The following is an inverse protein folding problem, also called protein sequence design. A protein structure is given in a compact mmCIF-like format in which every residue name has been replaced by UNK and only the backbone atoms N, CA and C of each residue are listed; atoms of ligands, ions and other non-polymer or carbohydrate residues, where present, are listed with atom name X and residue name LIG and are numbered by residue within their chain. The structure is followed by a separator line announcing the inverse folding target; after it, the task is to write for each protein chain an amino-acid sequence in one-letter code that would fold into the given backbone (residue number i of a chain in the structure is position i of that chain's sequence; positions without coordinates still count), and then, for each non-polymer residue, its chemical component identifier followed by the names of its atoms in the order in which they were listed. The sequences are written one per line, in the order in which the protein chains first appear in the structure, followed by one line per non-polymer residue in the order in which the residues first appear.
data_IF_071141003948
#
_entry.id   IF_071141003948
#
_cell.length_a   1.000
_cell.length_b   1.000
_cell.length_c   1.000
_cell.angle_alpha   90.00
_cell.angle_beta   90.00
_cell.angle_gamma   90.00
#
_symmetry.space_group_name_H-M   'P 1'
#
loop_
_entity.id
_entity.type
_entity.pdbx_description
1 polymer ?
#
# COMPACT_ATOMS: atom_id res chain seq x y z
N UNK A 1 -1.07 38.82 30.06
CA UNK A 1 0.00 37.85 29.26
C UNK A 1 -1.47 36.60 28.37
N UNK A 2 -1.36 36.72 27.24
CA UNK A 2 -2.23 35.34 27.05
C UNK A 2 -0.96 34.70 26.13
N UNK A 3 -1.28 33.18 26.59
CA UNK A 3 -0.83 32.01 26.46
C UNK A 3 -0.95 31.60 24.69
N UNK A 4 0.10 31.26 23.88
CA UNK A 4 0.09 30.83 22.74
C UNK A 4 -0.71 29.61 22.84
N UNK A 5 -1.63 29.43 22.04
CA UNK A 5 -2.56 28.57 21.98
C UNK A 5 -1.89 27.62 21.07
N UNK A 6 -1.89 26.14 21.06
CA UNK A 6 -1.11 25.03 20.81
C UNK A 6 -2.37 24.58 20.26
N UNK A 7 -2.22 24.94 18.63
CA UNK A 7 -3.39 24.97 17.53
C UNK A 7 -3.13 23.54 17.60
N UNK A 8 -2.22 23.30 17.13
CA UNK A 8 -1.51 21.61 16.40
C UNK A 8 -1.79 20.68 17.61
N UNK A 9 -1.78 20.52 18.62
CA UNK A 9 -2.27 19.92 19.87
C UNK A 9 -3.54 19.83 20.26
N UNK A 10 -4.64 20.71 19.74
CA UNK A 10 -5.22 20.86 20.30
C UNK A 10 -6.44 20.20 19.01
N UNK A 11 -5.84 20.17 17.44
CA UNK A 11 -6.48 19.63 16.58
C UNK A 11 -6.33 18.53 16.40
N UNK A 12 -4.94 17.59 17.00
CA UNK A 12 -4.63 16.52 17.04
C UNK A 12 -5.69 15.99 17.92
N UNK A 13 -5.82 16.14 19.59
CA UNK A 13 -6.84 15.78 20.41
C UNK A 13 -8.37 15.55 19.60
N UNK A 14 -8.91 16.98 19.40
CA UNK A 14 -10.17 16.81 18.52
C UNK A 14 -10.01 16.04 17.41
N UNK A 15 -8.86 15.96 16.60
CA UNK A 15 -9.06 14.87 15.23
C UNK A 15 -8.91 13.27 15.55
N UNK A 16 -8.20 13.10 16.62
CA UNK A 16 -7.60 11.32 16.60
C UNK A 16 -8.03 10.75 18.10
N UNK A 17 -8.34 11.72 19.09
CA UNK A 17 -8.95 11.21 20.43
C UNK A 17 -10.76 10.44 20.37
N UNK A 18 -11.16 11.21 19.57
CA UNK A 18 -12.72 10.70 19.54
C UNK A 18 -12.46 9.02 18.90
N UNK A 19 -11.67 8.75 17.98
CA UNK A 19 -11.17 7.62 17.26
C UNK A 19 -10.70 6.51 18.71
N UNK A 20 -10.00 6.79 19.03
CA UNK A 20 -9.10 6.25 20.00
C UNK A 20 -10.29 5.65 20.98
N UNK A 21 -11.26 6.79 21.49
CA UNK A 21 -12.45 6.27 22.80
C UNK A 21 -13.36 5.27 22.08
N UNK A 22 -13.68 5.26 20.76
CA UNK A 22 -14.63 4.38 20.00
C UNK A 22 -13.85 3.21 19.99
N UNK A 23 -12.72 3.02 19.89
CA UNK A 23 -11.73 1.73 19.93
C UNK A 23 -11.81 1.05 21.61
N UNK A 24 -11.77 2.20 22.33
CA UNK A 24 -12.45 1.49 24.22
C UNK A 24 -13.05 0.95 24.05
N UNK A 25 -14.35 1.50 23.54
CA UNK A 25 -15.78 1.59 23.53
C UNK A 25 -16.56 2.37 24.73
N UNK A 26 -15.75 3.57 24.95
CA UNK A 26 -16.08 4.69 25.52
C UNK A 26 -16.82 5.78 24.46
N UNK A 27 -17.78 5.29 24.01
CA UNK A 27 -18.66 6.11 22.99
C UNK A 27 -19.19 7.18 23.23
N UNK A 28 -19.72 7.44 25.04
CA UNK A 28 -20.01 8.58 25.98
C UNK A 28 -19.25 9.95 25.11
N UNK A 29 -17.64 9.07 25.79
CA UNK A 29 -16.60 10.50 25.69
C UNK A 29 -16.38 10.84 24.19
N UNK A 30 -16.19 9.95 23.60
CA UNK A 30 -16.10 9.97 22.52
C UNK A 30 -17.09 11.14 21.54
N UNK A 31 -18.51 10.93 21.54
CA UNK A 31 -19.63 12.44 21.16
C UNK A 31 -19.28 13.51 21.83
N UNK A 32 -18.70 13.31 23.27
CA UNK A 32 -18.26 14.92 23.37
C UNK A 32 -17.18 15.27 23.08
N UNK A 33 -16.55 14.86 22.64
CA UNK A 33 -15.27 14.95 21.78
C UNK A 33 -15.47 15.55 20.67
N UNK A 34 -16.42 14.74 20.15
CA UNK A 34 -16.49 15.18 18.38
C UNK A 34 -17.38 16.40 18.47
N UNK A 35 -18.59 16.43 19.49
CA UNK A 35 -19.03 17.63 19.74
C UNK A 35 -18.19 19.14 19.70
N UNK A 36 -17.29 18.89 20.48
CA UNK A 36 -16.19 20.17 20.64
C UNK A 36 -15.03 19.79 19.34
N UNK A 37 -15.18 19.11 18.94
CA UNK A 37 -13.93 19.40 17.69
C UNK A 37 -14.68 19.86 16.32
N UNK A 38 -16.41 19.72 16.35
CA UNK A 38 -17.35 20.66 15.56
C UNK A 38 -17.35 22.03 15.80
N UNK A 39 -17.63 21.70 17.05
CA UNK A 39 -17.50 23.51 17.74
C UNK A 39 -16.24 24.32 16.89
N UNK A 40 -14.51 23.58 17.89
CA UNK A 40 -13.51 24.22 17.11
C UNK A 40 -13.19 24.23 15.62
N UNK A 41 -13.95 23.62 14.24
CA UNK A 41 -13.69 23.52 13.37
C UNK A 41 -14.36 24.59 12.64
N UNK A 42 -16.08 25.06 13.10
CA UNK A 42 -16.20 25.86 12.59
C UNK A 42 -15.64 27.57 13.03
N UNK A 43 -15.40 27.19 13.98
CA UNK A 43 -14.83 28.48 14.86
C UNK A 43 -13.43 28.83 14.18
N UNK A 44 -12.45 28.06 13.51
CA UNK A 44 -11.41 28.05 12.56
C UNK A 44 -11.95 28.55 11.40
N UNK A 45 -12.67 27.48 10.51
CA UNK A 45 -13.22 28.02 9.51
C UNK A 45 -13.90 29.84 8.73
N UNK A 46 -14.28 30.04 10.53
CA UNK A 46 -15.21 31.45 10.44
C UNK A 46 -14.08 32.31 10.85
N UNK A 47 -12.37 32.17 10.94
CA UNK A 47 -11.47 33.00 11.37
C UNK A 47 -10.47 32.77 10.34
N UNK A 48 -10.55 31.87 9.14
CA UNK A 48 -9.48 31.42 8.39
C UNK A 48 -10.56 32.10 7.09
N UNK A 49 -11.59 32.45 6.95
CA UNK A 49 -12.41 33.04 5.65
C UNK A 49 -11.83 34.61 6.10
N UNK A 50 -11.44 34.78 6.70
CA UNK A 50 -10.75 36.58 6.64
C UNK A 50 -9.22 36.58 6.34
N UNK A 51 -8.79 35.21 6.49
CA UNK A 51 -6.70 35.01 6.31
C UNK A 51 -6.51 34.80 4.71
N UNK A 52 -5.19 35.30 4.36
CA UNK A 52 -5.03 35.18 3.53
C UNK A 52 -3.66 33.88 3.12
N UNK A 53 -4.47 32.58 3.33
CA UNK A 53 -4.05 31.12 3.53
C UNK A 53 -3.93 30.37 2.43
N UNK A 54 -2.75 29.73 2.06
CA UNK A 54 -2.52 28.82 1.00
C UNK A 54 -3.86 27.93 0.65
N UNK A 55 -5.09 27.74 -0.10
CA UNK A 55 -5.97 27.35 -0.02
C UNK A 55 -5.83 26.10 -0.88
N UNK A 56 -5.55 25.01 0.03
CA UNK A 56 -5.50 23.41 -0.38
C UNK A 56 -6.72 23.50 -1.77
N UNK A 57 -6.23 23.27 -2.70
CA UNK A 57 -7.49 23.67 -3.81
C UNK A 57 -8.85 22.22 -3.85
N UNK A 58 -9.78 22.73 -2.75
CA UNK A 58 -11.03 21.59 -2.58
C UNK A 58 -11.80 21.66 -3.38
N UNK A 59 -11.65 22.31 -4.91
CA UNK A 59 -12.06 21.51 -5.92
C UNK A 59 -11.54 20.27 -6.78
N UNK A 60 -9.99 19.53 -6.09
CA UNK A 60 -9.58 18.75 -6.37
C UNK A 60 -10.34 17.23 -6.18
N UNK A 61 -11.31 17.72 -5.07
CA UNK A 61 -12.43 16.35 -4.04
C UNK A 61 -13.64 16.99 -4.62
N UNK A 62 -14.04 17.52 -5.32
CA UNK A 62 -15.51 17.53 -5.51
C UNK A 62 -16.07 16.32 -7.06
N UNK A 63 -17.26 15.72 -6.19
CA UNK A 63 -18.07 15.04 -7.45
C UNK A 63 -17.76 13.53 -6.49
N UNK A 64 -18.25 13.43 -5.34
CA UNK A 64 -17.68 11.97 -4.07
C UNK A 64 -18.62 10.78 -4.39
N UNK A 65 -18.56 10.15 -5.64
CA UNK A 65 -18.48 8.59 -4.90
C UNK A 65 -17.58 8.56 -3.52
N UNK A 66 -18.52 8.13 -1.98
CA UNK A 66 -18.32 8.19 -0.75
C UNK A 66 -16.32 7.49 -1.04
N UNK A 67 -15.59 8.00 -1.01
CA UNK A 67 -14.26 7.82 -1.06
C UNK A 67 -13.72 6.32 0.49
N UNK A 68 -12.94 5.49 0.22
CA UNK A 68 -13.21 4.46 0.69
C UNK A 68 -12.44 5.30 1.91
N UNK A 69 -12.60 4.19 3.56
CA UNK A 69 -12.52 4.68 4.45
C UNK A 69 -12.09 3.89 4.96
N UNK A 70 -11.74 3.61 6.44
CA UNK A 70 -11.39 2.56 7.20
C UNK A 70 -12.31 2.11 8.18
N UNK A 71 -13.38 2.77 7.96
CA UNK A 71 -14.77 1.95 8.38
C UNK A 71 -14.78 1.19 7.33
N UNK A 72 -15.00 1.59 6.14
CA UNK A 72 -15.28 0.67 5.27
C UNK A 72 -14.43 -0.48 5.01
N UNK A 73 -13.40 -0.77 5.44
CA UNK A 73 -12.32 -1.67 5.39
C UNK A 73 -12.53 -2.57 6.86
N UNK A 74 -12.81 -1.73 7.76
CA UNK A 74 -12.63 -2.62 8.85
C UNK A 74 -14.05 -3.28 9.18
N UNK A 75 -15.39 -2.98 8.66
CA UNK A 75 -16.52 -3.68 7.95
C UNK A 75 -15.99 -4.90 7.84
N UNK A 76 -15.46 -4.89 6.28
CA UNK A 76 -15.25 -5.88 5.16
C UNK A 76 -14.59 -7.01 6.09
N UNK A 77 -13.70 -6.67 7.16
CA UNK A 77 -13.21 -8.16 8.29
C UNK A 77 -13.98 -8.27 9.31
N UNK A 78 -15.16 -7.08 9.54
CA UNK A 78 -15.88 -7.87 10.77
C UNK A 78 -17.11 -8.65 10.53
N UNK A 79 -17.65 -8.41 9.43
CA UNK A 79 -18.49 -9.39 8.68
C UNK A 79 -18.73 -10.71 8.64
N UNK A 80 -19.49 -11.34 10.33
CA UNK A 80 -19.51 -11.90 10.51
C UNK A 80 -20.57 -13.59 9.67
N UNK A 81 -20.56 -13.71 8.66
CA UNK A 81 -21.10 -14.40 7.70
C UNK A 81 -19.80 -15.46 7.72
N UNK A 82 -19.53 -16.52 8.74
CA UNK A 82 -18.64 -17.48 9.18
C UNK A 82 -18.58 -18.58 8.36
N UNK A 83 -18.65 -18.34 7.26
CA UNK A 83 -18.26 -19.46 6.40
C UNK A 83 -16.83 -19.74 5.38
N UNK A 84 -16.55 -18.10 4.87
CA UNK A 84 -15.35 -17.84 4.25
C UNK A 84 -14.74 -16.37 5.06
N UNK A 85 -13.03 -17.10 6.03
CA UNK A 85 -12.64 -15.32 5.96
C UNK A 85 -11.64 -14.83 4.96
N UNK A 86 -11.60 -13.36 5.11
CA UNK A 86 -10.70 -12.57 3.78
C UNK A 86 -9.37 -12.74 3.84
N UNK A 87 -8.76 -12.47 2.76
CA UNK A 87 -7.12 -12.51 2.67
C UNK A 87 -6.65 -11.82 3.99
N UNK A 88 -6.62 -10.62 4.09
CA UNK A 88 -6.99 -9.98 5.37
C UNK A 88 -7.13 -10.71 6.89
N UNK A 89 -8.35 -11.20 6.89
CA UNK A 89 -8.26 -12.03 8.27
C UNK A 89 -7.61 -12.54 8.36
N UNK A 90 -7.25 -13.92 7.67
CA UNK A 90 -6.15 -14.48 7.67
C UNK A 90 -5.03 -14.22 7.68
N UNK A 91 -4.56 -12.80 7.20
CA UNK A 91 -3.28 -12.15 7.53
C UNK A 91 -3.13 -11.71 9.17
N UNK A 92 -4.14 -10.70 9.25
CA UNK A 92 -3.79 -10.18 10.28
C UNK A 92 -4.07 -11.39 11.95
N UNK A 93 -5.17 -12.55 11.67
CA UNK A 93 -5.06 -13.77 12.22
C UNK A 93 -3.38 -14.13 12.52
N UNK A 94 -3.28 -14.48 11.68
CA UNK A 94 -1.74 -15.04 11.09
C UNK A 94 -0.97 -14.04 12.01
N UNK A 95 -0.68 -13.12 11.78
CA UNK A 95 0.03 -12.10 12.11
C UNK A 95 0.12 -12.07 14.17
N UNK A 96 -1.07 -12.11 14.45
CA UNK A 96 -1.60 -12.27 15.93
C UNK A 96 -1.37 -13.08 16.39
N UNK A 97 -1.43 -14.83 15.72
CA UNK A 97 -0.96 -15.96 16.36
C UNK A 97 0.80 -16.36 16.37
N UNK A 98 1.18 -15.91 15.14
CA UNK A 98 2.99 -15.61 15.40
C UNK A 98 3.78 -15.03 16.21
N UNK A 99 2.63 -13.66 17.00
CA UNK A 99 3.60 -12.81 17.62
C UNK A 99 4.41 -12.21 17.16
N UNK A 100 5.57 -11.38 17.69
CA UNK A 100 6.56 -10.18 17.33
C UNK A 100 8.05 -11.05 17.01
N UNK A 101 8.10 -12.60 18.17
CA UNK A 101 9.34 -13.47 17.84
C UNK A 101 9.40 -14.93 17.41
N UNK A 102 9.76 -14.91 16.33
CA UNK A 102 9.74 -16.20 15.55
C UNK A 102 9.99 -17.36 16.06
N UNK A 103 10.75 -17.24 17.26
CA UNK A 103 11.30 -18.04 18.31
C UNK A 103 10.14 -18.88 19.14
N UNK A 104 9.02 -18.20 19.56
CA UNK A 104 7.75 -18.71 19.98
C UNK A 104 6.81 -19.08 19.18
N UNK A 105 6.42 -19.71 17.98
CA UNK A 105 5.92 -20.07 17.73
C UNK A 105 4.99 -21.33 18.00
N UNK A 106 4.03 -20.65 18.52
CA UNK A 106 3.24 -21.71 18.98
C UNK A 106 3.18 -22.89 18.64
N UNK A 107 2.90 -24.05 19.40
CA UNK A 107 2.93 -25.68 18.40
C UNK A 107 1.90 -25.62 17.15
N UNK A 108 2.02 -25.88 16.37
CA UNK A 108 0.87 -25.82 14.99
C UNK A 108 -1.05 -26.12 15.60
N UNK A 109 -0.47 -27.29 16.67
CA UNK A 109 -1.35 -28.25 17.58
C UNK A 109 -2.28 -27.03 18.21
N UNK A 110 -2.22 -26.14 18.61
CA UNK A 110 -2.75 -24.74 19.68
C UNK A 110 -3.29 -23.52 18.40
N UNK A 111 -2.83 -23.59 17.08
CA UNK A 111 -3.60 -22.82 16.39
C UNK A 111 -5.07 -23.12 16.19
N UNK A 112 -5.78 -22.16 16.12
CA UNK A 112 -7.03 -22.17 15.60
C UNK A 112 -7.80 -22.91 14.41
N UNK A 113 -8.83 -23.80 14.20
CA UNK A 113 -8.49 -24.49 13.27
C UNK A 113 -9.00 -24.02 11.63
N UNK A 114 -9.12 -23.27 11.61
CA UNK A 114 -9.02 -21.87 10.35
C UNK A 114 -8.00 -21.43 10.02
N UNK A 115 -7.06 -21.50 11.07
CA UNK A 115 -5.48 -20.66 10.72
C UNK A 115 -4.70 -22.53 10.36
N UNK A 116 -4.85 -23.41 10.66
CA UNK A 116 -4.25 -24.74 10.44
C UNK A 116 -3.59 -25.08 9.14
N UNK A 117 -4.71 -24.95 8.22
CA UNK A 117 -3.86 -24.80 6.92
C UNK A 117 -3.10 -23.65 6.21
N UNK A 118 -3.30 -23.19 6.71
CA UNK A 118 -2.18 -21.85 6.21
C UNK A 118 -0.72 -21.96 7.49
N UNK A 119 -0.55 -22.49 8.50
CA UNK A 119 0.68 -22.95 9.29
C UNK A 119 1.19 -24.07 9.07
N UNK A 120 0.37 -25.17 8.03
CA UNK A 120 1.26 -26.38 7.86
C UNK A 120 2.30 -25.87 6.91
N UNK A 121 3.15 -26.98 6.52
CA UNK A 121 4.42 -26.81 5.69
C UNK A 121 3.95 -27.62 4.56
N UNK A 122 3.04 -28.26 4.05
CA UNK A 122 2.54 -28.70 3.20
C UNK A 122 1.62 -27.64 2.29
N UNK A 123 2.23 -27.18 1.37
CA UNK A 123 1.89 -25.66 0.82
C UNK A 123 0.37 -26.23 0.00
N UNK A 124 0.12 -28.32 -0.35
CA UNK A 124 -0.97 -28.78 -0.85
C UNK A 124 -1.85 -28.74 -0.28
N UNK A 125 -1.29 -28.37 1.22
CA UNK A 125 -3.36 -28.64 1.83
C UNK A 125 -3.72 -27.05 2.14
N UNK A 126 -3.09 -25.74 1.36
CA UNK A 126 -3.72 -24.19 2.05
C UNK A 126 -4.88 -24.60 0.90
N UNK A 127 -5.94 -24.12 1.00
CA UNK A 127 -6.99 -23.67 0.34
C UNK A 127 -6.73 -22.64 -1.00
N UNK A 128 -7.37 -22.94 -1.91
CA UNK A 128 -6.43 -22.00 -2.90
C UNK A 128 -7.39 -20.71 -2.67
N UNK A 129 -7.35 -19.27 -3.29
CA UNK A 129 -8.08 -18.29 -3.24
C UNK A 129 -9.55 -18.29 -3.50
N UNK A 130 -10.21 -18.46 -2.78
CA UNK A 130 -11.76 -18.47 -2.85
C UNK A 130 -11.97 -16.76 -2.79
N UNK A 131 -12.30 -16.30 -3.82
CA UNK A 131 -12.68 -14.84 -4.14
C UNK A 131 -13.41 -14.47 -2.32
N UNK A 132 -13.54 -13.34 -1.55
CA UNK A 132 -14.02 -12.71 -0.61
C UNK A 132 -15.81 -12.40 -1.00
N UNK A 133 -15.64 -11.82 -2.82
CA UNK A 133 -17.38 -11.46 -3.32
C UNK A 133 -17.11 -12.80 -4.27
N UNK A 134 -18.24 -12.49 -4.85
CA UNK A 134 -18.81 -14.07 -6.57
C UNK A 134 -17.77 -13.65 -7.56
N UNK A 135 -17.14 -14.57 -8.20
CA UNK A 135 -16.11 -15.23 -9.13
C UNK A 135 -16.70 -13.99 -10.43
N UNK A 136 -18.18 -13.66 -10.28
CA UNK A 136 -18.64 -12.60 -11.16
C UNK A 136 -18.75 -11.25 -11.09
N UNK A 137 -17.99 -10.78 -9.89
CA UNK A 137 -17.77 -9.17 -9.86
C UNK A 137 -17.14 -8.71 -10.97
N UNK A 138 -16.99 -7.52 -11.27
CA UNK A 138 -16.33 -6.86 -12.63
C UNK A 138 -15.31 -6.53 -11.98
N UNK A 139 -14.02 -6.50 -13.05
CA UNK A 139 -12.42 -5.90 -12.83
C UNK A 139 -13.12 -4.09 -12.00
N UNK A 140 -12.16 -4.36 -11.33
CA UNK A 140 -11.74 -2.90 -10.92
C UNK A 140 -10.70 -2.10 -11.66
N UNK A 141 -10.82 -0.87 -11.80
CA UNK A 141 -10.13 -0.20 -12.79
C UNK A 141 -10.16 1.16 -12.32
N UNK A 142 -8.27 1.38 -12.20
CA UNK A 142 -8.11 2.23 -11.32
C UNK A 142 -7.20 3.22 -12.39
N UNK A 143 -7.48 4.66 -12.45
CA UNK A 143 -7.38 5.85 -13.35
C UNK A 143 -5.96 6.21 -12.48
N UNK A 144 -4.59 6.23 -13.00
CA UNK A 144 -3.32 6.97 -12.52
C UNK A 144 -3.20 8.44 -13.28
N UNK A 145 -2.80 9.35 -12.63
CA UNK A 145 -2.45 10.81 -12.75
C UNK A 145 -1.55 10.94 -11.43
N UNK A 146 -0.61 11.89 -12.31
CA UNK A 146 0.67 12.63 -11.70
C UNK A 146 0.61 14.13 -10.81
N UNK A 147 0.82 14.59 -10.12
CA UNK A 147 1.26 15.87 -9.65
C UNK A 147 2.90 15.63 -8.93
N UNK A 148 3.43 17.06 -8.89
CA UNK A 148 3.92 16.75 -7.86
C UNK A 148 4.44 19.23 -7.96
N UNK A 149 4.85 18.68 -6.19
CA UNK A 149 5.07 20.39 -5.57
C UNK A 149 6.06 20.60 -5.12
N UNK A 150 7.42 21.42 -4.83
CA UNK A 150 8.67 21.64 -4.98
C UNK A 150 8.58 22.17 -2.82
N UNK A 151 8.98 21.11 -2.33
CA UNK A 151 9.07 20.87 -0.54
C UNK A 151 10.55 21.89 0.05
N UNK A 152 11.70 21.43 -0.99
CA UNK A 152 13.26 22.16 -1.11
C UNK A 152 13.64 22.49 -2.16
N UNK A 153 14.80 23.53 -2.00
CA UNK A 153 15.16 22.84 -2.89
C UNK A 153 16.27 22.03 -3.14
N UNK A 154 15.90 21.50 -4.28
CA UNK A 154 16.43 20.24 -5.27
C UNK A 154 15.59 18.87 -4.84
N UNK A 155 14.55 19.27 -3.82
CA UNK A 155 13.47 18.03 -3.34
C UNK A 155 11.98 18.54 -3.83
N UNK A 156 11.77 17.37 -4.31
CA UNK A 156 9.80 17.62 -5.14
C UNK A 156 9.00 16.55 -4.66
N UNK A 157 8.31 17.09 -3.84
CA UNK A 157 7.01 15.94 -3.30
C UNK A 157 6.18 15.57 -4.19
N UNK A 158 6.44 14.39 -4.84
CA UNK A 158 5.36 13.82 -5.83
C UNK A 158 4.61 13.09 -5.88
N UNK A 159 3.53 13.00 -6.42
CA UNK A 159 1.96 12.10 -6.02
C UNK A 159 1.47 11.46 -7.00
N UNK A 160 0.99 10.32 -6.96
CA UNK A 160 0.24 9.59 -7.74
C UNK A 160 -1.21 9.42 -7.38
N UNK A 161 -1.89 10.29 -8.14
CA UNK A 161 -3.64 9.80 -7.56
C UNK A 161 -4.29 9.05 -8.29
N UNK A 162 -4.69 8.22 -7.28
CA UNK A 162 -5.79 6.87 -8.11
C UNK A 162 -7.06 6.98 -8.11
N UNK A 163 -7.63 7.06 -9.52
CA UNK A 163 -9.12 7.28 -9.61
C UNK A 163 -9.62 6.60 -9.88
N UNK A 164 -10.67 6.71 -10.09
CA UNK A 164 -11.78 5.69 -10.22
C UNK A 164 -11.94 5.07 -11.84
N UNK A 165 -12.56 4.43 -12.31
CA UNK A 165 -12.69 4.25 -13.66
C UNK A 165 -12.76 5.21 -14.48
N UNK A 166 -13.41 6.28 -14.18
CA UNK A 166 -13.66 7.27 -14.64
C UNK A 166 -13.08 8.63 -15.07
N UNK A 167 -12.20 8.44 -13.87
CA UNK A 167 -11.16 9.58 -14.02
C UNK A 167 -11.35 10.79 -13.56
N UNK A 168 -12.80 10.65 -12.81
CA UNK A 168 -13.16 11.92 -12.08
C UNK A 168 -12.62 11.69 -10.68
N UNK A 169 -12.86 10.94 -10.17
CA UNK A 169 -12.43 10.96 -8.42
C UNK A 169 -11.80 10.11 -7.86
N UNK A 170 -10.79 10.42 -6.79
CA UNK A 170 -9.79 10.39 -6.13
C UNK A 170 -9.94 9.77 -5.33
N UNK A 171 -9.68 8.26 -5.22
CA UNK A 171 -9.79 7.35 -4.04
C UNK A 171 -8.43 7.18 -3.22
N UNK A 172 -7.19 7.21 -3.62
CA UNK A 172 -5.92 7.32 -3.14
C UNK A 172 -5.29 8.33 -3.85
N UNK A 173 -3.96 8.43 -2.53
CA UNK A 173 -2.67 9.08 -3.15
C UNK A 173 -1.80 8.51 -2.79
N UNK A 174 -0.64 8.02 -3.59
CA UNK A 174 0.63 7.54 -3.23
C UNK A 174 1.59 9.16 -3.22
N UNK A 175 1.93 9.40 -1.80
CA UNK A 175 2.98 10.26 -1.70
C UNK A 175 4.45 9.68 -1.77
N UNK A 176 5.21 10.56 -2.57
CA UNK A 176 7.29 9.91 -2.33
C UNK A 176 7.42 11.51 -2.29
N UNK A 177 8.99 11.41 -1.99
CA UNK A 177 9.91 12.69 -1.78
C UNK A 177 10.80 11.81 -2.98
N UNK A 178 11.54 12.54 -3.92
CA UNK A 178 12.17 12.53 -4.63
C UNK A 178 13.21 14.04 -4.85
N UNK A 179 14.80 13.39 -4.81
CA UNK A 179 15.73 14.40 -5.09
C UNK A 179 16.56 13.52 -6.06
N UNK A 180 17.69 14.32 -7.05
CA UNK A 180 18.55 14.00 -8.03
C UNK A 180 19.71 13.36 -6.99
N UNK A 181 19.78 13.56 -5.75
CA UNK A 181 20.74 13.06 -4.65
C UNK A 181 20.41 11.72 -4.52
N UNK A 182 19.29 11.39 -4.06
CA UNK A 182 18.99 10.01 -2.78
C UNK A 182 17.87 9.38 -3.16
N UNK A 183 17.88 8.27 -3.29
CA UNK A 183 16.81 7.35 -4.06
C UNK A 183 15.98 7.43 -3.26
N UNK A 184 14.47 7.12 -4.00
CA UNK A 184 13.69 6.64 -3.14
C UNK A 184 13.36 5.93 -2.18
N UNK A 185 13.21 5.97 -0.75
CA UNK A 185 13.34 4.93 -0.50
C UNK A 185 12.43 4.42 0.43
N UNK A 186 11.25 5.18 0.88
CA UNK A 186 9.64 5.03 1.25
C UNK A 186 8.67 5.94 0.32
N UNK A 187 7.24 5.20 0.01
CA UNK A 187 6.48 5.96 -0.01
C UNK A 187 4.99 5.47 0.54
N UNK A 188 3.82 6.39 0.96
CA UNK A 188 3.02 6.46 1.77
C UNK A 188 1.55 6.20 0.73
N UNK A 189 0.87 5.13 0.85
CA UNK A 189 -0.64 5.13 -0.14
C UNK A 189 -1.27 5.45 0.94
N UNK A 190 -2.23 6.75 0.80
CA UNK A 190 -3.15 7.44 1.63
C UNK A 190 -5.15 7.15 0.70
N UNK A 191 -5.66 7.15 1.70
CA UNK A 191 -6.84 6.98 1.31
C UNK A 191 -7.27 8.60 1.30
N UNK A 192 -8.01 8.99 0.44
CA UNK A 192 -8.95 10.36 0.18
C UNK A 192 -9.30 10.76 1.02
N UNK A 193 -10.37 10.19 1.76
CA UNK A 193 -10.57 10.73 3.19
C UNK A 193 -9.65 10.64 4.29
N UNK A 194 -8.44 10.42 3.95
CA UNK A 194 -7.66 9.89 5.61
C UNK A 194 -6.42 10.39 5.43
N UNK A 195 -6.64 12.17 5.06
CA UNK A 195 -5.22 12.95 4.76
C UNK A 195 -4.38 13.22 6.21
N UNK A 196 -4.93 12.82 7.33
CA UNK A 196 -4.68 13.34 8.70
C UNK A 196 -4.23 12.26 9.46
N UNK A 197 -3.41 12.06 10.41
CA UNK A 197 -1.86 11.84 10.35
C UNK A 197 -2.21 9.79 10.52
N UNK A 198 -1.99 9.30 8.99
CA UNK A 198 -1.80 8.26 9.45
C UNK A 198 -2.80 7.25 9.59
N UNK A 199 -4.48 6.93 9.33
CA UNK A 199 -4.97 6.66 9.37
C UNK A 199 -5.37 5.73 8.15
N UNK A 200 -5.08 4.65 8.32
CA UNK A 200 -5.20 3.73 6.57
C UNK A 200 -4.43 3.61 5.52
N UNK A 201 -2.81 4.63 6.22
CA UNK A 201 -1.88 4.39 5.39
C UNK A 201 -1.22 3.31 5.22
N UNK A 202 -1.03 2.56 4.05
CA UNK A 202 -0.32 1.83 3.49
C UNK A 202 0.97 2.22 3.30
N UNK A 203 2.11 2.19 3.99
CA UNK A 203 3.77 2.74 3.89
C UNK A 203 4.57 1.37 3.10
N UNK A 204 5.65 1.84 2.01
CA UNK A 204 6.29 0.85 1.36
C UNK A 204 7.52 1.66 1.26
N UNK A 205 8.70 0.31 2.18
CA UNK A 205 10.04 0.49 2.07
C UNK A 205 10.45 0.28 1.06
N UNK A 206 11.38 0.92 0.01
CA UNK A 206 12.18 0.26 -0.49
C UNK A 206 13.59 0.03 -0.40
N UNK A 207 13.94 -1.58 -0.05
CA UNK A 207 15.25 -1.55 0.07
C UNK A 207 16.20 -2.27 -0.18
N UNK A 208 17.77 -1.40 -0.71
CA UNK A 208 18.13 -1.80 -1.57
C UNK A 208 18.96 -3.38 -1.04
N UNK A 209 19.28 -4.67 -2.07
CA UNK A 209 19.75 -5.70 -1.31
C UNK A 209 21.84 -5.50 -1.92
N UNK A 210 22.20 -6.93 -1.52
CA UNK A 210 23.92 -6.54 -1.99
C UNK A 210 23.81 -6.75 -3.26
N UNK A 211 22.97 -7.28 -4.09
CA UNK A 211 23.16 -7.58 -5.79
C UNK A 211 22.43 -6.49 -6.41
N UNK A 212 22.26 -5.14 -5.59
CA UNK A 212 21.67 -4.27 -6.13
C UNK A 212 20.30 -4.19 -6.94
N UNK A 213 19.37 -5.42 -6.72
CA UNK A 213 18.12 -5.49 -6.71
C UNK A 213 17.28 -4.58 -5.36
N UNK A 214 15.89 -4.94 -5.35
CA UNK A 214 15.24 -3.97 -4.05
C UNK A 214 14.57 -5.35 -3.56
N UNK A 215 14.56 -5.34 -2.04
CA UNK A 215 13.26 -5.49 -1.90
C UNK A 215 11.79 -4.68 -0.96
N UNK A 216 11.16 -5.12 -1.12
CA UNK A 216 9.64 -4.02 -0.68
C UNK A 216 9.33 -4.62 0.50
N UNK A 217 9.25 -3.69 1.66
CA UNK A 217 8.77 -4.00 2.76
C UNK A 217 7.36 -2.94 3.20
N UNK A 218 5.93 -4.06 2.78
CA UNK A 218 4.77 -3.18 2.79
C UNK A 218 3.99 -3.09 4.39
N UNK A 219 3.79 -2.13 5.45
CA UNK A 219 3.11 -2.18 6.36
C UNK A 219 2.02 -1.47 6.02
N UNK A 220 1.01 -1.79 6.24
CA UNK A 220 -0.82 -1.34 6.38
C UNK A 220 -1.18 -1.15 7.62
N UNK A 221 -1.72 0.06 8.07
CA UNK A 221 -2.48 0.34 9.17
C UNK A 221 -4.17 -0.06 9.47
N UNK A 222 -4.52 -0.97 10.37
CA UNK A 222 -3.91 -1.13 11.27
C UNK A 222 -3.01 -1.78 11.39
N UNK A 223 -2.39 -2.33 11.97
CA UNK A 223 -1.03 -3.43 11.71
C UNK A 223 -0.84 -4.56 12.07
N UNK A 224 -0.67 -5.10 10.32
CA UNK A 224 -1.53 -6.52 10.12
C UNK A 224 -0.39 -7.56 9.83
N UNK A 225 0.63 -7.05 9.81
CA UNK A 225 2.35 -7.27 10.08
C UNK A 225 2.74 -7.34 8.91
N UNK A 226 4.51 -6.86 8.62
CA UNK A 226 4.97 -6.66 7.70
C UNK A 226 5.05 -7.43 6.22
N UNK A 227 4.57 -7.34 5.23
CA UNK A 227 4.68 -8.14 3.82
C UNK A 227 5.97 -8.02 3.16
N UNK A 228 6.98 -8.87 3.45
CA UNK A 228 8.03 -8.81 2.81
C UNK A 228 8.12 -9.57 0.88
N UNK A 229 8.46 -8.42 -0.21
CA UNK A 229 8.54 -9.16 -1.28
C UNK A 229 10.37 -8.91 -1.50
N UNK A 230 10.46 -10.21 -1.99
CA UNK A 230 11.91 -10.99 -2.05
C UNK A 230 12.07 -11.03 -3.67
N UNK A 231 12.99 -10.20 -4.42
CA UNK A 231 13.46 -10.41 -5.58
C UNK A 231 13.98 -12.00 -5.70
N UNK A 232 13.77 -12.53 -7.12
CA UNK A 232 14.28 -14.03 -7.21
C UNK A 232 16.04 -13.43 -7.54
N UNK A 233 17.06 -14.28 -7.19
CA UNK A 233 18.18 -14.16 -6.83
C UNK A 233 18.53 -12.63 -6.62
N UNK A 234 18.41 -12.86 -5.25
CA UNK A 234 18.36 -10.87 -4.41
C UNK A 234 20.23 -11.12 -4.66
N UNK A 235 21.12 -12.04 -4.43
CA UNK A 235 22.27 -11.97 -4.52
C UNK A 235 23.17 -11.32 -5.70
N UNK A 236 22.11 -11.75 -7.00
CA UNK A 236 23.07 -11.78 -7.86
C UNK A 236 22.77 -11.22 -9.25
N UNK A 237 21.82 -10.27 -8.73
CA UNK A 237 20.70 -9.67 -10.40
C UNK A 237 20.77 -8.56 -9.63
N UNK A 238 20.48 -7.62 -10.82
CA UNK A 238 20.48 -5.79 -10.15
C UNK A 238 19.09 -5.79 -11.17
N UNK A 239 18.22 -6.74 -11.59
CA UNK A 239 16.91 -6.42 -12.41
C UNK A 239 16.04 -6.82 -11.36
N UNK A 240 14.84 -6.13 -11.47
CA UNK A 240 13.31 -6.44 -10.88
C UNK A 240 13.17 -7.57 -11.55
N UNK A 241 13.13 -8.74 -11.02
CA UNK A 241 12.38 -10.03 -11.35
C UNK A 241 12.69 -11.35 -11.16
N UNK A 242 11.60 -12.20 -11.08
CA UNK A 242 10.12 -12.37 -10.11
C UNK A 242 10.23 -11.46 -8.83
N UNK A 243 9.27 -11.26 -8.13
CA UNK A 243 9.49 -10.61 -6.85
C UNK A 243 8.08 -11.82 -5.98
N UNK A 244 8.44 -12.86 -5.11
CA UNK A 244 7.30 -13.34 -4.48
C UNK A 244 6.88 -12.61 -2.55
N UNK A 245 6.36 -13.04 -2.40
CA UNK A 245 5.35 -12.51 -1.33
C UNK A 245 4.29 -13.83 -0.79
N UNK A 246 4.05 -13.62 0.65
CA UNK A 246 3.31 -14.83 1.44
C UNK A 246 2.10 -13.31 1.75
N UNK A 247 0.73 -13.86 1.49
CA UNK A 247 -0.21 -12.75 1.94
C UNK A 247 -1.23 -13.34 2.44
N UNK A 248 -1.82 -13.54 3.82
CA UNK A 248 -3.14 -14.30 4.15
C UNK A 248 -2.37 -15.79 4.35
N UNK A 249 -0.91 -16.47 4.33
CA UNK A 249 -0.57 -17.72 3.92
C UNK A 249 -0.30 -17.84 2.92
N UNK A 250 -0.71 -17.00 1.96
CA UNK A 250 -1.08 -17.73 0.32
C UNK A 250 0.44 -16.92 -0.26
N UNK A 251 0.76 -17.67 -1.47
CA UNK A 251 2.03 -16.98 -2.04
C UNK A 251 1.97 -16.70 -3.63
N UNK A 252 2.11 -14.96 -3.40
CA UNK A 252 2.18 -14.58 -4.69
C UNK A 252 3.43 -14.16 -5.70
N UNK A 253 3.12 -14.45 -7.25
CA UNK A 253 4.36 -14.02 -7.95
C UNK A 253 3.95 -13.07 -8.65
N UNK A 254 4.81 -12.21 -8.91
CA UNK A 254 4.87 -10.99 -10.16
C UNK A 254 5.70 -11.14 -11.33
N UNK A 255 4.80 -11.64 -12.59
CA UNK A 255 5.17 -12.07 -13.64
C UNK A 255 5.84 -10.52 -14.78
N UNK A 256 6.73 -10.76 -14.85
CA UNK A 256 6.47 -9.90 -16.33
C UNK A 256 5.95 -10.29 -17.63
N UNK A 257 5.57 -9.42 -18.78
CA UNK A 257 4.82 -9.99 -19.82
C UNK A 257 6.27 -11.20 -20.76
N UNK A 258 7.20 -10.57 -20.64
CA UNK A 258 8.39 -11.77 -21.42
C UNK A 258 8.30 -13.07 -20.53
N UNK A 259 8.54 -12.57 -19.17
CA UNK A 259 7.86 -14.21 -18.52
C UNK A 259 6.53 -15.02 -18.52
N UNK A 260 5.61 -14.10 -19.50
CA UNK A 260 4.29 -15.05 -20.00
C UNK A 260 4.50 -15.50 -21.15
N UNK A 261 6.09 -15.25 -21.71
CA UNK A 261 5.86 -15.59 -23.32
C UNK A 261 5.41 -14.69 -24.48
N UNK A 262 5.26 -13.57 -23.92
CA UNK A 262 4.60 -12.35 -24.64
C UNK A 262 5.92 -11.70 -24.79
N UNK A 263 5.49 -10.95 -26.46
CA UNK A 263 6.55 -10.35 -27.06
C UNK A 263 6.10 -8.86 -26.62
N UNK A 264 7.16 -8.12 -25.41
CA UNK A 264 6.55 -7.10 -25.23
C UNK A 264 6.81 -6.07 -26.10
N UNK A 265 5.67 -5.04 -26.77
CA UNK A 265 5.60 -4.81 -28.02
C UNK A 265 6.41 -3.56 -28.73
N UNK A 266 6.91 -4.02 -29.88
CA UNK A 266 7.40 -4.05 -30.69
C UNK A 266 8.85 -3.23 -30.56
N UNK A 267 9.35 -2.37 -31.93
CA UNK A 267 10.63 -2.11 -31.92
C UNK A 267 10.76 -1.07 -31.20
N UNK A 268 10.22 -0.20 -30.66
CA UNK A 268 10.22 1.17 -29.43
C UNK A 268 9.85 0.97 -28.13
N UNK A 269 9.75 -0.53 -28.05
CA UNK A 269 9.21 -0.64 -26.64
C UNK A 269 10.30 -0.57 -24.98
N UNK A 270 11.33 -0.25 -25.13
CA UNK A 270 12.46 -0.11 -24.25
C UNK A 270 12.46 1.02 -24.00
N UNK A 271 11.53 2.06 -23.70
CA UNK A 271 11.39 3.40 -22.60
C UNK A 271 10.37 3.02 -22.04
N UNK A 272 10.12 2.72 -20.99
CA UNK A 272 9.01 2.32 -19.82
C UNK A 272 9.00 1.60 -18.97
N UNK A 273 8.11 1.73 -17.91
CA UNK A 273 7.70 0.75 -17.48
C UNK A 273 7.17 -0.55 -18.39
N UNK A 274 7.69 -1.91 -17.74
CA UNK A 274 6.98 -2.83 -18.26
C UNK A 274 6.60 -3.36 -16.54
N UNK A 275 5.27 -3.05 -16.97
CA UNK A 275 3.83 -3.40 -16.11
C UNK A 275 3.75 -4.66 -15.75
N UNK A 276 4.48 -5.73 -14.27
CA UNK A 276 4.41 -6.70 -14.18
C UNK A 276 2.79 -6.96 -13.61
N UNK A 277 2.30 -8.35 -13.70
CA UNK A 277 0.96 -8.76 -14.08
C UNK A 277 1.19 -10.20 -12.48
N UNK A 278 0.49 -9.74 -11.70
CA UNK A 278 0.22 -10.79 -10.23
C UNK A 278 -0.81 -12.07 -10.62
N UNK A 279 -0.01 -13.25 -9.86
CA UNK A 279 -0.29 -14.35 -9.80
C UNK A 279 -0.55 -14.97 -8.72
N UNK A 280 -1.00 -15.98 -7.89
CA UNK A 280 -1.51 -16.18 -6.92
C UNK A 280 -0.36 -18.12 -7.65
N UNK A 281 -0.02 -18.63 -6.45
CA UNK A 281 1.22 -19.64 -7.15
C UNK A 281 1.22 -20.87 -5.83
N UNK A 282 0.68 -22.15 -6.50
CA UNK A 282 0.29 -23.40 -5.73
C UNK A 282 1.83 -23.77 -5.04
N UNK A 283 2.70 -24.17 -5.86
CA UNK A 283 4.25 -24.48 -5.57
C UNK A 283 5.35 -23.22 -5.84
N UNK A 284 6.01 -23.40 -5.17
CA UNK A 284 7.47 -23.07 -5.56
C UNK A 284 9.04 -23.49 -5.57
N UNK A 285 9.68 -23.26 -6.63
CA UNK A 285 10.80 -24.61 -6.05
C UNK A 285 11.90 -24.15 -7.09
N UNK A 286 13.11 -24.39 -6.32
CA UNK A 286 14.11 -23.76 -7.25
C UNK A 286 14.46 -24.55 -8.86
N UNK A 287 14.74 -23.22 -9.54
CA UNK A 287 15.20 -23.79 -10.86
C UNK A 287 15.96 -24.86 -11.02
N UNK A 288 16.25 -25.92 -11.48
CA UNK A 288 17.15 -27.55 -11.91
C UNK A 288 18.22 -26.75 -12.44
N UNK A 289 19.53 -27.10 -12.41
CA UNK A 289 20.75 -26.31 -12.74
C UNK A 289 20.89 -24.66 -12.73
N UNK A 290 20.27 -24.01 -11.90
CA UNK A 290 20.46 -22.45 -11.48
C UNK A 290 21.45 -22.51 -10.33
N UNK A 291 22.45 -21.57 -10.92
CA UNK A 291 23.59 -21.10 -9.92
C UNK A 291 23.06 -19.73 -9.35
N UNK A 292 21.91 -18.89 -9.98
CA UNK A 292 21.69 -17.39 -9.33
C UNK A 292 20.59 -17.35 -8.23
N UNK A 293 20.01 -18.65 -7.79
CA UNK A 293 19.09 -18.99 -6.77
C UNK A 293 17.52 -18.57 -7.47
N UNK A 294 17.30 -18.85 -8.94
CA UNK A 294 16.06 -18.69 -9.65
C UNK A 294 14.65 -19.35 -8.96
N UNK A 295 13.86 -18.99 -9.15
CA UNK A 295 12.78 -19.74 -8.95
C UNK A 295 11.68 -20.24 -9.95
N UNK A 296 11.06 -21.15 -9.77
CA UNK A 296 9.87 -22.39 -10.79
C UNK A 296 9.16 -21.96 -9.70
N UNK A 297 7.48 -21.89 -10.36
CA UNK A 297 6.56 -21.56 -9.78
C UNK A 297 5.13 -22.71 -10.56
N UNK A 298 3.79 -22.61 -9.89
CA UNK A 298 2.79 -23.50 -10.41
C UNK A 298 2.01 -22.12 -10.09
N UNK A 299 1.55 -21.03 -10.93
CA UNK A 299 0.56 -20.26 -11.49
C UNK A 299 -1.17 -20.94 -11.20
N UNK A 300 -2.03 -20.86 -10.20
CA UNK A 300 -3.02 -20.68 -10.07
C UNK A 300 -3.96 -20.36 -10.50
N UNK A 301 -5.15 -19.93 -10.98
CA UNK A 301 -6.29 -19.03 -11.63
C UNK A 301 -5.80 -18.14 -12.03
N UNK A 302 -6.86 -17.03 -12.49
CA UNK A 302 -6.67 -15.93 -13.01
C UNK A 302 -5.78 -15.33 -12.97
N UNK A 303 -5.28 -13.45 -13.84
CA UNK A 303 -4.13 -12.59 -13.25
C UNK A 303 -5.39 -11.80 -12.48
N UNK A 304 -4.48 -11.76 -11.13
CA UNK A 304 -5.25 -10.93 -10.28
C UNK A 304 -5.12 -9.19 -9.50
N UNK A 305 -3.56 -8.73 -10.56
CA UNK A 305 -3.64 -7.27 -10.84
C UNK A 305 -2.74 -7.17 -12.16
N UNK A 306 -3.43 -6.41 -12.75
CA UNK A 306 -2.46 -5.88 -14.01
C UNK A 306 -2.28 -4.47 -14.29
N UNK A 307 -1.23 -3.79 -15.22
CA UNK A 307 -1.06 -2.48 -15.02
C UNK A 307 -1.19 -2.27 -16.65
N UNK A 308 -1.28 -0.86 -17.61
CA UNK A 308 -1.36 -0.53 -18.65
C UNK A 308 -0.49 0.57 -18.79
N UNK A 309 -0.12 1.26 -19.89
CA UNK A 309 0.81 2.50 -20.23
C UNK A 309 -0.33 3.05 -21.23
N UNK A 310 -0.46 4.09 -20.65
CA UNK A 310 -2.17 5.53 -21.20
C UNK A 310 -3.57 4.77 -21.03
N UNK A 311 -3.88 5.25 -19.92
CA UNK A 311 -5.09 4.78 -19.35
C UNK A 311 -6.25 5.35 -20.25
N UNK A 312 -7.36 5.40 -20.44
CA UNK A 312 -8.95 5.63 -20.77
C UNK A 312 -8.75 7.40 -20.19
N UNK A 313 -9.83 7.98 -20.83
CA UNK A 313 -9.99 9.03 -20.02
C UNK A 313 -9.06 10.25 -19.95
N UNK A 314 -7.90 9.91 -20.21
CA UNK A 314 -6.53 10.98 -19.90
C UNK A 314 -5.51 10.45 -19.08
N UNK A 315 -5.47 9.24 -18.73
CA UNK A 315 -4.81 8.93 -17.60
C UNK A 315 -3.49 8.47 -17.72
N UNK A 316 -2.84 8.97 -17.01
CA UNK A 316 -0.60 8.35 -17.79
C UNK A 316 -1.05 7.06 -17.54
N UNK A 317 -1.36 6.35 -16.80
CA UNK A 317 -1.41 4.84 -16.13
C UNK A 317 -3.09 4.29 -15.75
N UNK A 318 -2.92 3.22 -15.99
CA UNK A 318 -4.19 2.12 -15.19
C UNK A 318 -3.72 0.82 -14.64
N UNK A 319 -4.39 0.82 -13.61
CA UNK A 319 -4.08 -0.16 -12.80
C UNK A 319 -5.36 -0.99 -12.48
N UNK A 320 -5.37 -2.37 -12.88
CA UNK A 320 -6.66 -3.16 -12.93
C UNK A 320 -6.44 -4.24 -11.91
N UNK A 321 -7.64 -4.59 -10.89
CA UNK A 321 -7.28 -5.52 -10.18
C UNK A 321 -8.70 -6.73 -10.72
N UNK A 322 -9.20 -7.75 -10.09
CA UNK A 322 -10.23 -8.61 -10.20
C UNK A 322 -10.66 -8.36 -9.50
N UNK A 323 -12.17 -8.14 -9.65
CA UNK A 323 -13.04 -7.63 -8.77
C UNK A 323 -13.16 -9.03 -7.53
N UNK A 324 -13.36 -8.77 -6.01
CA UNK A 324 -13.57 -9.81 -5.08
C UNK A 324 -12.34 -9.54 -4.48
N UNK A 325 -11.17 -8.84 -4.96
CA UNK A 325 -9.91 -8.41 -3.69
C UNK A 325 -10.61 -7.70 -2.42
N UNK A 326 -10.35 -7.82 -1.36
CA UNK A 326 -10.71 -7.25 0.12
C UNK A 326 -9.54 -5.63 0.03
N UNK A 327 -10.46 -4.99 0.37
CA UNK A 327 -9.64 -3.72 0.71
C UNK A 327 -8.24 -3.57 0.87
N UNK A 328 -7.95 -4.13 1.85
CA UNK A 328 -6.78 -4.09 2.04
C UNK A 328 -5.49 -4.74 1.47
N UNK A 329 -5.98 -5.69 0.56
CA UNK A 329 -5.03 -6.08 -0.19
C UNK A 329 -5.14 -5.49 -1.22
N UNK A 330 -6.15 -5.11 -1.55
CA UNK A 330 -6.28 -4.08 -3.07
C UNK A 330 -5.40 -2.64 -2.45
N UNK A 331 -5.38 -1.93 -1.57
CA UNK A 331 -4.07 -1.01 -0.63
C UNK A 331 -2.68 -1.53 -1.05
N UNK A 332 -2.61 -2.75 -0.22
CA UNK A 332 -1.01 -3.32 -0.66
C UNK A 332 -0.27 -3.44 -2.45
N UNK A 333 -1.41 -3.83 -2.98
CA UNK A 333 -1.47 -3.98 -4.99
C UNK A 333 -1.29 -2.82 -5.22
N UNK A 334 -2.15 -2.00 -5.08
CA UNK A 334 -1.41 -0.26 -5.46
C UNK A 334 -0.50 0.15 -4.68
N UNK A 335 -0.27 0.11 -3.16
CA UNK A 335 0.87 0.92 -2.67
C UNK A 335 2.49 0.11 -3.36
N UNK A 336 2.30 -0.80 -3.56
CA UNK A 336 3.07 -1.74 -4.06
C UNK A 336 3.46 -1.21 -6.11
N UNK A 337 2.34 -1.50 -6.71
CA UNK A 337 2.59 -1.09 -8.10
C UNK A 337 3.19 0.35 -8.25
N UNK A 338 2.03 0.82 -8.06
CA UNK A 338 2.87 2.74 -7.54
C UNK A 338 4.15 3.24 -6.70
N UNK A 339 4.89 2.49 -5.96
CA UNK A 339 6.05 2.61 -5.48
C UNK A 339 7.16 1.90 -6.99
N UNK A 340 6.63 1.08 -7.27
CA UNK A 340 7.62 0.08 -8.54
C UNK A 340 7.52 1.29 -9.45
N UNK A 341 6.25 2.17 -9.66
CA UNK A 341 6.49 3.56 -10.82
C UNK A 341 7.22 4.17 -10.13
N UNK A 342 6.87 4.65 -8.90
CA UNK A 342 7.69 5.78 -8.51
C UNK A 342 9.48 5.57 -8.94
N UNK A 343 9.64 4.24 -8.26
CA UNK A 343 11.01 4.29 -8.83
C UNK A 343 11.78 4.23 -10.22
N UNK A 344 11.09 3.66 -10.77
CA UNK A 344 11.53 3.64 -12.65
C UNK A 344 11.31 5.14 -13.14
N UNK A 345 10.26 6.04 -12.79
CA UNK A 345 10.16 6.68 -13.28
C UNK A 345 10.59 7.65 -13.05
N UNK A 346 11.55 7.87 -11.30
CA UNK A 346 12.14 9.06 -11.25
C UNK A 346 13.49 8.48 -10.65
N UNK A 347 14.66 7.80 -11.46
CA UNK A 347 15.73 7.18 -10.82
C UNK A 347 16.73 8.74 -10.69
N UNK A 348 17.73 8.00 -9.36
CA UNK A 348 18.85 8.93 -8.98
C UNK A 348 19.17 8.86 -9.65
N UNK A 349 20.05 9.93 -10.18
CA UNK A 349 20.89 10.28 -10.63
C UNK A 349 22.81 9.50 -10.37
N UNK A 350 22.64 9.60 -9.14
CA UNK A 350 24.30 8.84 -8.47
C UNK A 350 23.75 7.30 -7.56
N UNK A 351 23.46 6.57 -7.83
CA UNK A 351 22.97 5.27 -7.13
C UNK A 351 24.44 4.98 -6.02
N UNK A 352 24.34 6.36 -5.06
CA UNK A 352 25.41 5.77 -3.92
C UNK A 352 25.07 4.63 -2.71
N UNK A 353 26.27 4.14 -2.87
CA UNK A 353 26.65 2.67 -1.85
C UNK A 353 26.01 4.16 -0.82
N UNK A 354 25.42 2.98 0.15
CA UNK A 354 25.48 3.81 1.51
C UNK A 354 24.68 4.63 2.02
N UNK A 355 23.62 5.38 1.53
CA UNK A 355 22.79 6.81 1.84
C UNK A 355 22.12 6.32 2.92
N UNK A 356 21.14 5.30 2.15
CA UNK A 356 20.06 4.62 2.47
C UNK A 356 20.24 3.73 4.42
N UNK A 357 21.29 3.83 4.81
CA UNK A 357 21.33 3.72 6.04
C UNK A 357 21.25 5.05 6.92
N UNK A 358 21.42 5.90 6.07
CA UNK A 358 21.58 7.20 6.96
C UNK A 358 20.44 7.90 7.00
N UNK A 359 19.70 7.94 5.70
CA UNK A 359 18.31 8.04 5.53
C UNK A 359 17.32 6.73 6.35
N UNK A 360 17.18 5.84 6.27
CA UNK A 360 16.09 5.18 7.27
C UNK A 360 16.18 5.25 8.67
N UNK A 361 17.18 5.87 9.33
CA UNK A 361 17.34 6.77 10.45
C UNK A 361 16.19 7.97 10.42
N UNK A 362 15.93 8.75 9.29
CA UNK A 362 15.46 9.98 9.31
C UNK A 362 14.36 9.40 8.40
N UNK A 363 13.10 9.20 8.92
CA UNK A 363 11.68 9.16 7.93
C UNK A 363 11.40 10.68 7.41
N UNK A 364 11.77 10.71 6.01
CA UNK A 364 11.51 11.87 5.10
C UNK A 364 10.15 12.24 5.46
N UNK A 365 8.92 11.48 5.45
CA UNK A 365 7.83 11.37 4.95
C UNK A 365 7.18 11.38 6.38
N UNK A 366 7.92 11.34 7.82
CA UNK A 366 7.20 11.80 9.04
C UNK A 366 7.89 13.38 9.59
N UNK A 367 9.22 13.53 8.69
CA UNK A 367 9.41 14.60 9.14
C UNK A 367 8.50 16.10 7.92
N UNK A 368 8.10 15.37 7.17
CA UNK A 368 7.62 16.73 6.24
C UNK A 368 5.94 16.65 6.71
N UNK A 369 5.20 15.44 7.12
CA UNK A 369 4.08 15.62 8.02
C UNK A 369 4.49 16.26 9.09
N UNK A 370 5.17 16.75 9.92
CA UNK A 370 5.84 17.22 11.08
C UNK A 370 6.03 18.67 10.82
N UNK A 371 5.99 19.62 9.37
CA UNK A 371 5.98 21.04 9.03
C UNK A 371 5.35 21.68 8.53
N UNK A 372 4.24 20.58 8.28
CA UNK A 372 2.86 21.31 7.75
C UNK A 372 1.71 21.24 8.91
#
# INVERSE_FOLDING_TARGET
MAGKIDVNNKVYKLAAMPFILERNGEYDEAIKIYKSAITVLDEATKMYKKGNVLKINRKIFDGIILPPTILDAMEEIEDEDGKTSSLTQIRRDLNTFRGDDPSQANAISTAPAHLQPFLNADTSQRPFFSLTLSPSAPTVTYRITHSSELVSLGMRSHWFFVKDATNTHVLYALQFVWSNEAPIVDTVLRRAGEFLPQIGATSVKLQKTKGGSFRLMTRTIPDMGAVTEIPDGEMQRKDWSPRRFEYGGRNFVWKTAAAEGKKEGGMFGSFGIAWETLYETKRVWAKSGSRTGKMEDEIVGPRLCWGEKKGGNGAEHSIHMVGGLDLYFREHLLAVQLSRLARVSYPPQKDTKGIEVATAGLGWLSIVSSLA
#
